data_IF_627159101986
#
_entry.id   IF_627159101986
#
_cell.length_a   1.000
_cell.length_b   1.000
_cell.length_c   1.000
_cell.angle_alpha   90.00
_cell.angle_beta   90.00
_cell.angle_gamma   90.00
#
_symmetry.space_group_name_H-M   'P 1'
#
loop_
_entity.id
_entity.type
_entity.pdbx_description
1 polymer ?
#
# COMPACT_ATOMS: atom_id res chain seq x y z
N UNK A 1 -15.80 -7.99 7.65
CA UNK A 1 -14.97 -7.05 7.20
C UNK A 1 -15.05 -5.91 8.52
N UNK A 2 -13.85 -5.90 8.89
CA UNK A 2 -14.17 -4.17 10.30
C UNK A 2 -13.57 -3.35 9.89
N UNK A 3 -14.01 -2.10 10.16
CA UNK A 3 -13.56 -0.74 9.95
C UNK A 3 -12.65 -0.13 10.90
N UNK A 4 -11.69 0.41 10.08
CA UNK A 4 -10.97 0.95 11.43
C UNK A 4 -10.70 2.50 10.86
N UNK A 5 -10.44 3.31 12.29
CA UNK A 5 -10.07 4.41 11.95
C UNK A 5 -8.75 5.51 11.01
N UNK A 6 -8.73 6.14 10.57
CA UNK A 6 -8.39 6.44 9.53
C UNK A 6 -6.87 7.85 10.35
N UNK A 7 -5.96 7.20 11.48
CA UNK A 7 -5.89 8.16 12.70
C UNK A 7 -7.13 8.55 13.68
N UNK A 8 -6.52 10.60 13.29
CA UNK A 8 -7.95 11.32 13.98
C UNK A 8 -9.03 11.91 13.13
N UNK A 9 -8.72 11.75 11.67
CA UNK A 9 -9.76 12.31 10.97
C UNK A 9 -11.06 12.04 10.78
N UNK A 10 -11.12 10.95 12.06
CA UNK A 10 -12.82 10.47 11.71
C UNK A 10 -13.24 9.71 10.47
N UNK A 11 -12.61 9.64 9.39
CA UNK A 11 -12.98 9.05 8.32
C UNK A 11 -12.53 7.03 8.74
N UNK A 12 -13.26 6.41 8.43
CA UNK A 12 -13.40 4.86 8.65
C UNK A 12 -13.02 3.92 7.36
N UNK A 13 -12.18 3.28 7.40
CA UNK A 13 -11.79 2.35 6.18
C UNK A 13 -12.08 0.88 6.64
N UNK A 14 -12.44 0.27 5.52
CA UNK A 14 -12.30 -1.35 6.15
C UNK A 14 -10.45 -2.10 6.46
N UNK A 15 -10.07 -2.77 7.24
CA UNK A 15 -9.10 -3.09 7.68
C UNK A 15 -8.46 -3.80 6.37
N UNK A 16 -9.03 -4.31 5.42
CA UNK A 16 -8.77 -4.46 4.03
C UNK A 16 -8.97 -3.60 3.17
N UNK A 17 -7.74 -2.88 2.46
CA UNK A 17 -7.80 -2.43 1.20
C UNK A 17 -7.91 -3.04 0.12
N UNK A 18 -8.19 -2.93 -1.05
CA UNK A 18 -7.73 -2.82 -2.45
C UNK A 18 -6.95 -1.89 -2.95
N UNK A 19 -6.01 -2.13 -3.49
CA UNK A 19 -4.91 -1.74 -4.13
C UNK A 19 -5.12 -1.89 -5.70
N UNK A 20 -5.32 -0.50 -6.52
CA UNK A 20 -5.59 -0.78 -7.87
C UNK A 20 -4.25 -0.93 -8.28
N UNK A 21 -2.82 -0.66 -8.49
CA UNK A 21 -1.72 -0.67 -9.15
C UNK A 21 -2.03 -2.05 -10.27
N UNK A 22 -2.01 -2.88 -9.20
CA UNK A 22 -2.26 -4.62 -9.70
C UNK A 22 -3.11 -4.99 -11.03
N UNK A 23 -4.14 -4.32 -10.44
CA UNK A 23 -5.52 -4.68 -11.58
C UNK A 23 -5.01 -3.88 -12.86
N UNK A 24 -4.24 -2.74 -12.92
CA UNK A 24 -4.61 -1.61 -13.93
C UNK A 24 -2.64 -1.89 -14.65
N UNK A 25 -2.20 -2.59 -13.97
CA UNK A 25 -0.09 -3.37 -14.35
C UNK A 25 -0.54 -4.65 -14.99
N UNK A 26 -0.21 -4.67 -16.21
CA UNK A 26 0.09 -6.31 -16.83
C UNK A 26 0.85 -6.67 -16.43
N UNK A 27 2.19 -6.13 -15.59
CA UNK A 27 3.37 -6.64 -15.46
C UNK A 27 3.51 -7.19 -14.05
N UNK A 28 1.79 -6.83 -13.37
CA UNK A 28 1.72 -7.83 -11.87
C UNK A 28 0.53 -9.13 -12.30
N UNK A 29 0.78 -9.02 -13.97
CA UNK A 29 -0.61 -10.25 -14.44
C UNK A 29 -2.29 -9.48 -13.86
N UNK A 30 -2.36 -8.38 -13.74
CA UNK A 30 -3.73 -7.60 -13.86
C UNK A 30 -3.86 -7.47 -15.26
N UNK A 31 -5.88 -7.27 -15.91
CA UNK A 31 -6.04 -7.15 -16.64
C UNK A 31 -6.72 -6.21 -16.48
N UNK A 32 -6.82 -4.84 -17.32
CA UNK A 32 -7.76 -3.81 -17.70
C UNK A 32 -8.79 -4.31 -17.59
N UNK A 33 -9.29 -4.71 -17.91
CA UNK A 33 -10.43 -4.71 -18.91
C UNK A 33 -11.60 -5.95 -17.67
N UNK A 34 -10.76 -6.60 -16.81
CA UNK A 34 -11.27 -7.06 -15.49
C UNK A 34 -11.30 -6.10 -14.37
N UNK A 35 -10.65 -5.34 -14.34
CA UNK A 35 -9.95 -4.75 -13.38
C UNK A 35 -11.61 -3.98 -12.77
N UNK A 36 -12.34 -3.75 -13.57
CA UNK A 36 -13.41 -2.99 -12.55
C UNK A 36 -14.53 -3.97 -12.20
N UNK A 37 -14.49 -5.22 -12.57
CA UNK A 37 -14.83 -6.44 -12.27
C UNK A 37 -14.62 -6.52 -10.47
N UNK A 38 -13.41 -6.95 -10.77
CA UNK A 38 -12.78 -7.18 -9.64
C UNK A 38 -13.40 -5.61 -8.23
N UNK A 39 -13.06 -4.66 -8.77
CA UNK A 39 -13.42 -3.50 -7.96
C UNK A 39 -15.33 -3.86 -7.64
N UNK A 40 -16.23 -4.08 -8.17
CA UNK A 40 -17.37 -4.18 -7.64
C UNK A 40 -17.40 -5.46 -7.08
N UNK A 41 -16.85 -6.45 -6.83
CA UNK A 41 -16.54 -7.55 -6.07
C UNK A 41 -16.47 -7.45 -4.68
N UNK A 42 -14.70 -6.39 -4.79
CA UNK A 42 -14.58 -6.24 -3.61
C UNK A 42 -15.92 -4.93 -2.68
N UNK A 43 -16.41 -4.83 -3.31
CA UNK A 43 -17.26 -3.67 -2.61
C UNK A 43 -18.38 -4.26 -2.03
N UNK A 44 -18.49 -5.68 -2.88
CA UNK A 44 -19.87 -6.35 -2.86
C UNK A 44 -19.53 -6.99 -1.45
N UNK A 45 -18.24 -7.60 -1.08
CA UNK A 45 -17.58 -8.49 0.03
C UNK A 45 -16.70 -7.44 0.94
N UNK A 46 -17.35 -6.23 0.88
CA UNK A 46 -17.44 -5.26 2.14
C UNK A 46 -16.42 -4.55 2.15
N UNK A 47 -14.96 -4.07 1.10
CA UNK A 47 -14.03 -3.59 1.15
C UNK A 47 -14.58 -2.30 0.45
N UNK A 48 -14.56 -1.09 1.47
CA UNK A 48 -14.77 0.10 1.48
C UNK A 48 -13.41 1.25 0.66
N UNK A 49 -12.52 0.80 1.17
CA UNK A 49 -11.09 1.35 0.91
C UNK A 49 -10.94 1.19 -0.30
N UNK A 50 -10.36 1.92 -1.29
CA UNK A 50 -9.79 2.06 -2.48
C UNK A 50 -8.62 3.05 -2.48
N UNK A 51 -7.04 1.73 -2.95
CA UNK A 51 -5.90 2.60 -3.02
C UNK A 51 -5.38 2.59 -4.31
N UNK A 52 -5.39 3.99 -5.03
CA UNK A 52 -4.95 4.15 -6.22
C UNK A 52 -3.83 5.77 -6.38
N UNK A 53 -3.59 5.67 -7.51
CA UNK A 53 -3.00 6.83 -7.68
C UNK A 53 -3.02 7.18 -9.44
N UNK A 54 -2.71 8.81 -9.33
CA UNK A 54 -2.19 9.14 -10.72
C UNK A 54 -2.00 8.88 -11.82
N UNK A 55 -0.76 7.76 -11.71
CA UNK A 55 0.04 7.39 -12.33
C UNK A 55 -0.31 6.05 -12.67
N UNK A 56 -1.08 5.71 -12.30
CA UNK A 56 -1.47 3.98 -11.63
C UNK A 56 -2.35 3.89 -13.31
N UNK A 57 -1.75 2.62 -14.64
CA UNK A 57 -2.28 2.43 -15.62
C UNK A 57 -2.23 3.93 -16.25
N UNK A 58 -1.47 5.37 -15.95
CA UNK A 58 -1.64 6.65 -16.75
C UNK A 58 -2.92 6.88 -16.53
N UNK A 59 -3.97 7.05 -15.13
CA UNK A 59 -5.03 7.67 -15.06
C UNK A 59 -6.03 6.00 -15.18
N UNK A 60 -5.38 5.04 -15.39
CA UNK A 60 -6.70 4.06 -15.85
C UNK A 60 -7.73 3.44 -14.20
N UNK A 61 -6.59 3.91 -13.66
CA UNK A 61 -6.76 2.98 -12.02
C UNK A 61 -8.13 4.12 -11.22
N UNK A 62 -7.45 5.39 -11.55
CA UNK A 62 -8.94 6.42 -11.13
C UNK A 62 -10.27 6.26 -11.93
N UNK A 63 -10.34 5.90 -13.47
CA UNK A 63 -10.88 5.46 -14.10
C UNK A 63 -12.10 4.21 -14.07
N UNK A 64 -10.91 2.90 -13.63
CA UNK A 64 -11.94 1.91 -13.48
C UNK A 64 -12.58 2.46 -11.88
N UNK A 65 -12.12 3.06 -10.59
CA UNK A 65 -12.88 2.96 -9.85
C UNK A 65 -14.06 3.70 -9.94
N UNK A 66 -13.82 4.89 -11.05
CA UNK A 66 -15.31 5.73 -11.31
C UNK A 66 -15.85 4.71 -11.79
N UNK A 67 -15.85 4.00 -13.20
CA UNK A 67 -16.72 3.36 -13.76
C UNK A 67 -17.21 2.10 -12.87
N UNK A 68 -16.40 1.69 -11.74
CA UNK A 68 -17.04 0.64 -11.35
C UNK A 68 -17.85 0.61 -9.95
N UNK A 69 -17.50 1.84 -9.71
CA UNK A 69 -18.20 2.50 -8.28
C UNK A 69 -19.46 2.89 -8.58
N UNK A 70 -19.88 3.87 -9.96
CA UNK A 70 -20.85 4.67 -9.91
C UNK A 70 -21.11 5.42 -8.92
N UNK A 71 -22.75 5.20 -8.38
CA UNK A 71 -23.40 6.13 -7.48
C UNK A 71 -22.74 5.54 -6.31
N UNK A 72 -22.28 4.54 -6.23
CA UNK A 72 -21.59 4.29 -4.99
C UNK A 72 -20.37 5.32 -3.63
N UNK A 73 -20.23 6.14 -4.75
CA UNK A 73 -18.76 7.62 -4.38
C UNK A 73 -19.16 8.02 -2.51
N UNK A 74 -19.95 7.89 -2.42
CA UNK A 74 -20.08 8.45 -1.05
C UNK A 74 -20.26 7.31 0.10
N UNK A 75 -20.32 6.00 -0.35
CA UNK A 75 -20.17 4.70 0.32
C UNK A 75 -18.71 4.31 0.61
N UNK A 76 -17.79 4.79 0.23
CA UNK A 76 -16.61 4.37 0.10
C UNK A 76 -15.20 5.55 0.29
N UNK A 77 -14.38 5.00 0.91
CA UNK A 77 -13.09 6.09 0.95
C UNK A 77 -12.20 5.49 -0.26
N UNK A 78 -11.81 6.48 -0.64
CA UNK A 78 -10.63 6.76 -1.97
C UNK A 78 -9.35 7.13 -1.74
N UNK A 79 -8.35 6.47 -1.38
CA UNK A 79 -6.97 6.98 -1.10
C UNK A 79 -6.25 7.18 -2.69
N UNK A 80 -6.00 8.76 -3.14
CA UNK A 80 -5.31 8.78 -4.66
C UNK A 80 -3.83 9.94 -3.95
N UNK A 81 -3.00 9.44 -4.86
CA UNK A 81 -1.49 10.02 -5.10
C UNK A 81 -0.92 10.68 -5.96
N UNK A 82 -0.85 12.07 -5.93
CA UNK A 82 -0.34 13.00 -6.55
C UNK A 82 1.42 13.31 -6.33
N UNK A 83 2.20 13.77 -7.41
CA UNK A 83 3.66 13.95 -7.33
C UNK A 83 4.48 13.10 -8.46
N UNK A 84 3.99 12.34 -9.16
CA UNK A 84 4.72 11.68 -10.11
C UNK A 84 4.29 11.87 -11.84
N UNK A 85 5.03 13.06 -12.33
CA UNK A 85 4.66 13.59 -13.47
C UNK A 85 4.72 12.56 -15.00
N UNK A 86 3.78 11.62 -15.25
CA UNK A 86 3.38 10.72 -16.27
C UNK A 86 3.07 11.22 -17.58
N UNK A 87 3.19 12.60 -17.67
CA UNK A 87 2.38 13.20 -18.79
C UNK A 87 3.92 13.52 -19.55
N UNK A 88 5.00 13.58 -18.96
CA UNK A 88 6.39 14.54 -18.94
C UNK A 88 7.18 13.59 -18.28
N UNK A 89 7.03 12.12 -19.46
CA UNK A 89 8.12 11.21 -18.86
C UNK A 89 9.70 11.41 -19.34
N UNK A 90 10.44 11.16 -18.50
CA UNK A 90 12.20 11.22 -18.78
C UNK A 90 12.59 9.77 -19.45
N UNK A 91 13.12 9.29 -20.42
CA UNK A 91 13.07 7.79 -20.58
C UNK A 91 12.00 7.31 -20.33
N UNK A 92 11.01 7.13 -21.06
CA UNK A 92 9.80 6.54 -20.85
C UNK A 92 8.97 6.30 -19.33
N UNK A 93 10.10 7.13 -18.63
CA UNK A 93 9.23 6.89 -16.65
C UNK A 93 9.02 8.32 -16.24
N UNK A 94 7.95 8.40 -15.24
CA UNK A 94 7.38 9.33 -14.70
C UNK A 94 8.43 9.43 -13.63
N UNK A 95 8.56 11.30 -13.77
CA UNK A 95 9.22 11.32 -12.48
C UNK A 95 8.61 12.52 -11.50
N UNK A 96 9.61 12.94 -10.39
CA UNK A 96 9.30 13.81 -9.08
C UNK A 96 8.76 15.01 -10.19
N UNK A 97 7.52 15.52 -9.78
CA UNK A 97 7.16 17.08 -9.90
C UNK A 97 6.42 17.26 -8.89
N UNK A 98 6.87 17.89 -7.84
CA UNK A 98 6.07 18.82 -6.72
C UNK A 98 6.09 20.31 -6.73
N UNK A 99 6.13 20.84 -8.36
CA UNK A 99 5.65 21.90 -8.59
C UNK A 99 4.22 22.66 -8.02
N UNK A 100 3.55 23.50 -7.50
CA UNK A 100 2.61 23.57 -7.49
C UNK A 100 1.51 23.84 -8.57
N UNK A 101 1.88 24.33 -9.91
CA UNK A 101 1.24 24.32 -10.55
C UNK A 101 0.99 22.76 -11.16
N UNK A 102 1.69 22.06 -11.36
CA UNK A 102 2.06 20.29 -11.45
C UNK A 102 0.83 19.83 -10.59
N UNK A 103 0.86 19.88 -9.32
CA UNK A 103 -0.12 19.60 -8.44
C UNK A 103 -1.01 19.96 -8.51
N UNK A 104 -1.48 21.19 -8.91
CA UNK A 104 -3.04 21.71 -9.29
C UNK A 104 -3.76 21.12 -9.98
N UNK A 105 -2.85 20.41 -11.32
CA UNK A 105 -3.05 19.93 -12.60
C UNK A 105 -3.19 18.63 -12.18
N UNK A 106 -1.99 18.02 -11.57
CA UNK A 106 -2.66 16.55 -11.39
C UNK A 106 -3.88 15.98 -10.41
N UNK A 107 -4.29 16.69 -9.70
CA UNK A 107 -5.81 16.86 -8.36
C UNK A 107 -6.53 16.59 -9.45
N UNK A 108 -6.82 18.07 -10.32
CA UNK A 108 -7.47 18.68 -11.26
C UNK A 108 -8.15 17.15 -11.89
N UNK A 109 -7.05 16.57 -12.67
CA UNK A 109 -7.30 15.61 -13.66
C UNK A 109 -7.74 14.45 -13.16
N UNK A 110 -7.27 13.88 -11.78
CA UNK A 110 -7.53 12.80 -10.62
C UNK A 110 -9.34 13.07 -10.41
N UNK A 111 -9.86 14.44 -9.93
CA UNK A 111 -10.84 14.38 -9.78
C UNK A 111 -11.48 14.16 -11.41
N UNK A 112 -11.22 14.50 -12.45
CA UNK A 112 -11.77 14.09 -13.10
C UNK A 112 -12.32 12.94 -13.88
N UNK A 113 -11.43 12.14 -13.88
CA UNK A 113 -10.93 10.41 -13.99
C UNK A 113 -12.44 10.14 -12.82
N UNK A 114 -12.08 10.13 -11.71
CA UNK A 114 -12.67 9.85 -10.46
C UNK A 114 -14.30 10.20 -10.88
N UNK A 115 -14.26 11.34 -11.43
CA UNK A 115 -16.44 11.86 -11.84
C UNK A 115 -16.50 12.53 -10.60
N UNK A 116 -15.75 12.97 -9.54
CA UNK A 116 -16.13 13.78 -8.08
C UNK A 116 -15.58 14.84 -7.98
N UNK A 117 -15.83 15.53 -7.22
CA UNK A 117 -15.54 16.97 -6.75
C UNK A 117 -14.55 16.61 -5.00
N UNK A 118 -14.23 15.56 -4.76
CA UNK A 118 -13.41 15.40 -3.81
C UNK A 118 -12.82 14.06 -3.41
N UNK A 119 -11.17 13.80 -2.92
CA UNK A 119 -11.12 12.48 -2.69
C UNK A 119 -10.93 12.38 -1.28
N UNK A 120 -11.06 11.53 -0.78
CA UNK A 120 -11.13 11.16 0.94
C UNK A 120 -9.34 11.68 1.38
N UNK A 121 -8.58 10.58 0.82
CA UNK A 121 -7.25 10.58 1.28
C UNK A 121 -6.19 11.15 0.23
N UNK A 122 -5.96 12.13 0.36
CA UNK A 122 -4.90 12.25 -0.95
C UNK A 122 -3.59 12.68 -0.36
N UNK A 123 -2.64 12.07 -1.23
CA UNK A 123 -0.85 11.83 -0.54
C UNK A 123 -0.38 12.35 -1.65
N UNK A 124 1.10 12.73 -1.07
CA UNK A 124 2.33 12.87 -1.71
C UNK A 124 2.97 11.50 -1.72
N UNK A 125 2.97 11.51 -3.33
CA UNK A 125 3.49 10.17 -4.00
C UNK A 125 5.43 9.80 -4.11
N UNK A 126 5.72 9.56 -3.23
CA UNK A 126 6.96 8.91 -2.83
C UNK A 126 7.77 10.24 -2.87
N UNK A 127 7.34 11.40 -2.09
CA UNK A 127 8.12 12.40 -2.10
C UNK A 127 9.53 12.38 -1.04
N UNK A 128 11.04 13.24 -1.53
CA UNK A 128 11.99 13.37 -0.94
C UNK A 128 11.72 14.37 0.63
N UNK A 129 12.83 14.30 1.15
CA UNK A 129 12.59 15.25 2.64
C UNK A 129 12.56 16.47 2.13
N UNK A 130 13.24 16.84 0.88
CA UNK A 130 13.06 18.49 0.55
C UNK A 130 11.22 19.09 0.30
N UNK A 131 10.64 17.61 -0.05
CA UNK A 131 9.40 17.90 -0.80
C UNK A 131 8.64 17.92 0.44
N UNK A 132 8.54 17.17 1.44
CA UNK A 132 7.76 16.72 2.57
C UNK A 132 8.23 17.97 3.91
N UNK A 133 9.28 18.66 3.57
CA UNK A 133 9.72 20.03 4.43
C UNK A 133 9.22 21.47 3.69
N UNK A 134 9.06 21.47 2.67
CA UNK A 134 8.55 22.14 1.80
C UNK A 134 7.02 22.95 2.77
N UNK A 135 7.47 24.48 3.04
CA UNK A 135 5.85 24.92 3.31
C UNK A 135 4.60 25.17 2.50
N UNK A 136 5.58 25.16 1.27
CA UNK A 136 4.74 26.00 0.45
C UNK A 136 3.81 24.65 -0.15
N UNK A 137 3.93 23.35 -0.17
CA UNK A 137 3.70 22.24 -0.87
C UNK A 137 2.81 21.68 0.56
N UNK A 138 3.02 22.11 1.85
CA UNK A 138 2.55 21.63 2.93
C UNK A 138 1.38 22.84 3.04
N UNK A 139 1.25 23.69 2.83
CA UNK A 139 0.11 24.95 2.79
C UNK A 139 -0.75 24.73 1.74
N UNK A 140 -0.36 24.30 0.41
CA UNK A 140 -1.56 23.97 -0.28
C UNK A 140 -2.10 22.51 0.14
N UNK A 141 -1.54 21.71 0.35
CA UNK A 141 -2.39 20.87 0.57
C UNK A 141 -3.10 20.20 1.87
N UNK A 142 -3.12 21.76 2.62
CA UNK A 142 -3.66 21.62 4.12
C UNK A 142 -4.90 22.96 3.05
N UNK A 143 -4.82 23.40 2.58
CA UNK A 143 -5.59 24.60 1.29
C UNK A 143 -6.83 23.59 0.74
N UNK A 144 -6.35 22.63 0.21
CA UNK A 144 -7.08 21.85 -0.76
C UNK A 144 -7.69 20.63 0.46
N UNK A 145 -7.50 20.48 1.69
CA UNK A 145 -8.57 19.98 2.86
C UNK A 145 -9.42 21.16 3.14
N UNK A 146 -8.81 22.38 3.44
CA UNK A 146 -9.98 23.33 4.13
C UNK A 146 -10.62 23.50 2.70
N UNK A 147 -10.65 23.64 1.62
CA UNK A 147 -11.80 24.11 0.09
C UNK A 147 -12.51 22.36 -0.08
N UNK A 148 -12.69 21.56 0.97
CA UNK A 148 -13.22 20.17 0.62
C UNK A 148 -12.52 19.33 -0.21
N UNK A 149 -11.34 19.60 -1.16
CA UNK A 149 -11.45 18.61 -2.77
C UNK A 149 -10.60 17.69 -1.79
N UNK A 150 -9.87 17.24 -0.64
CA UNK A 150 -9.52 16.63 0.23
C UNK A 150 -9.65 16.27 1.91
N UNK A 151 -10.40 15.18 2.40
CA UNK A 151 -10.81 15.23 3.64
C UNK A 151 -9.76 15.07 4.29
N UNK A 152 -8.66 14.21 4.21
CA UNK A 152 -7.50 14.45 4.52
C UNK A 152 -6.07 14.17 4.00
N UNK A 153 -5.18 14.61 4.17
CA UNK A 153 -3.94 14.39 3.43
C UNK A 153 -2.35 14.19 4.09
N UNK A 154 -1.43 13.14 3.50
CA UNK A 154 -1.08 12.52 3.95
C UNK A 154 0.47 11.94 3.26
N UNK A 155 1.59 11.47 3.00
CA UNK A 155 2.22 10.91 2.24
C UNK A 155 2.15 9.68 2.24
N UNK A 156 2.77 9.07 0.99
CA UNK A 156 3.01 8.01 0.62
C UNK A 156 4.51 7.88 0.30
N UNK A 157 5.58 7.29 1.22
CA UNK A 157 6.22 6.79 1.38
C UNK A 157 6.76 5.84 0.46
N UNK A 158 8.14 6.47 0.11
CA UNK A 158 8.77 5.92 -1.47
C UNK A 158 8.83 4.51 -1.26
N UNK A 159 8.81 3.90 -2.81
CA UNK A 159 8.91 2.04 -3.04
C UNK A 159 9.75 1.20 -2.67
N UNK A 160 10.82 1.72 -2.13
CA UNK A 160 11.20 0.45 -0.67
C UNK A 160 11.24 0.54 0.85
N UNK A 161 11.98 0.25 1.26
CA UNK A 161 11.61 0.10 3.09
C UNK A 161 11.88 1.46 3.52
N UNK A 162 12.81 1.70 3.54
CA UNK A 162 13.68 2.89 4.58
C UNK A 162 13.67 4.28 4.77
N UNK A 163 12.15 4.77 5.08
CA UNK A 163 11.64 5.65 4.71
C UNK A 163 11.67 6.24 6.42
N UNK A 164 12.14 6.10 7.44
CA UNK A 164 11.85 6.44 8.55
C UNK A 164 11.90 8.01 8.72
N UNK A 165 13.47 8.55 8.61
CA UNK A 165 13.29 10.25 8.04
C UNK A 165 12.29 10.61 7.95
N UNK A 166 11.86 10.97 6.90
CA UNK A 166 10.92 11.04 5.90
C UNK A 166 9.27 10.71 6.58
N UNK A 167 9.42 9.77 7.26
CA UNK A 167 7.85 9.44 8.05
C UNK A 167 7.30 10.04 9.17
N UNK A 168 8.79 10.14 9.81
CA UNK A 168 8.50 11.21 10.74
C UNK A 168 8.97 12.60 11.03
N UNK A 169 9.34 12.79 9.77
CA UNK A 169 9.26 14.69 9.04
C UNK A 169 7.71 14.65 8.93
N UNK A 170 7.33 13.47 8.14
CA UNK A 170 5.62 14.21 7.65
C UNK A 170 4.67 14.18 8.65
N UNK A 171 5.09 13.42 10.07
CA UNK A 171 3.92 13.39 11.18
C UNK A 171 4.90 14.36 11.78
N UNK A 172 5.94 14.95 12.16
CA UNK A 172 6.02 16.27 12.63
C UNK A 172 5.58 17.68 11.98
N UNK A 173 5.89 17.56 10.49
CA UNK A 173 4.89 18.79 9.69
C UNK A 173 2.85 18.61 10.00
N UNK A 174 2.96 17.74 10.55
CA UNK A 174 1.49 17.89 10.80
C UNK A 174 0.52 17.01 9.48
N UNK A 175 1.39 15.71 8.94
CA UNK A 175 0.46 15.24 7.66
C UNK A 175 -0.43 14.15 8.68
N UNK A 176 -1.84 13.98 7.75
CA UNK A 176 -2.40 13.04 9.01
C UNK A 176 -2.22 11.53 8.63
N UNK A 177 -1.74 11.16 7.82
CA UNK A 177 -1.31 9.58 7.71
C UNK A 177 -0.03 9.34 6.39
N UNK A 178 0.31 8.27 6.79
CA UNK A 178 1.33 7.47 5.92
C UNK A 178 0.65 6.39 5.26
N UNK A 179 1.72 6.41 4.22
CA UNK A 179 0.96 4.75 3.40
C UNK A 179 3.23 4.11 3.27
N UNK A 180 3.17 3.18 3.89
CA UNK A 180 4.46 2.24 3.89
C UNK A 180 4.84 0.88 3.40
N UNK A 181 5.46 0.21 3.57
CA UNK A 181 5.41 -1.17 3.73
C UNK A 181 5.76 -1.87 4.91
N UNK A 182 4.98 -3.20 5.19
CA UNK A 182 4.77 -3.85 6.31
C UNK A 182 4.66 -4.81 6.09
N UNK A 183 5.01 -6.12 6.84
CA UNK A 183 5.26 -7.24 6.69
C UNK A 183 5.92 -8.07 7.89
N UNK A 184 6.08 -9.63 8.34
CA UNK A 184 6.83 -9.99 9.54
C UNK A 184 8.35 -10.17 9.29
N UNK A 185 8.43 -9.85 7.96
CA UNK A 185 10.09 -10.27 7.90
C UNK A 185 10.79 -8.34 7.49
N UNK A 186 9.98 -7.34 7.08
CA UNK A 186 10.24 -6.37 7.32
C UNK A 186 9.34 -5.53 7.80
N UNK A 187 9.89 -5.22 9.44
CA UNK A 187 8.86 -4.74 10.55
C UNK A 187 9.52 -3.35 10.50
N UNK A 188 10.45 -2.74 10.42
CA UNK A 188 10.70 -0.97 10.42
C UNK A 188 10.65 -0.88 9.11
N UNK A 189 10.54 0.68 9.13
CA UNK A 189 10.08 1.37 9.99
C UNK A 189 8.92 1.68 10.76
N UNK A 190 8.30 0.40 9.85
CA UNK A 190 6.42 0.18 10.54
C UNK A 190 6.17 -0.10 11.95
N UNK A 191 6.99 -0.71 12.58
CA UNK A 191 6.65 -0.87 14.37
C UNK A 191 7.05 0.75 14.61
N UNK A 192 7.93 1.54 14.53
CA UNK A 192 7.64 2.90 14.88
C UNK A 192 7.02 3.64 14.43
N UNK A 193 6.12 3.49 13.28
CA UNK A 193 5.29 3.90 12.94
C UNK A 193 3.93 4.37 13.59
N UNK A 194 3.68 2.68 13.56
CA UNK A 194 2.58 2.17 14.96
C UNK A 194 2.59 3.05 15.86
N UNK A 195 3.28 3.29 16.55
CA UNK A 195 3.41 4.57 18.08
C UNK A 195 2.39 5.76 17.64
N UNK A 196 2.48 6.04 17.11
CA UNK A 196 1.83 7.18 16.07
C UNK A 196 0.29 7.37 15.71
N UNK A 197 -0.64 8.42 16.85
CA UNK A 197 -2.21 8.27 16.38
C UNK A 197 -2.24 9.26 15.10
N UNK A 198 -2.00 8.44 13.91
CA UNK A 198 -2.10 8.72 12.29
C UNK A 198 -2.65 7.99 11.57
N UNK A 199 -3.34 8.07 10.18
CA UNK A 199 -3.96 7.42 9.25
C UNK A 199 -2.70 6.13 9.01
N UNK A 200 -2.32 5.09 9.22
CA UNK A 200 -1.69 4.07 8.55
C UNK A 200 -1.97 3.19 7.44
N UNK A 201 -1.67 3.36 6.22
CA UNK A 201 -2.10 2.25 5.49
C UNK A 201 -0.73 1.51 4.50
N UNK A 202 -1.14 -0.02 4.81
CA UNK A 202 0.36 -0.38 4.83
C UNK A 202 0.32 -1.34 3.43
N UNK A 203 1.08 -1.41 3.28
CA UNK A 203 1.19 -2.35 1.39
C UNK A 203 2.43 -3.65 1.75
N UNK A 204 2.32 -4.28 0.61
CA UNK A 204 3.38 -5.44 0.33
C UNK A 204 3.28 -6.30 2.02
N UNK A 205 1.96 -6.67 2.64
CA UNK A 205 2.18 -7.76 3.43
C UNK A 205 2.77 -9.03 3.37
N UNK A 206 3.12 -9.58 1.97
CA UNK A 206 3.50 -10.69 1.68
C UNK A 206 5.01 -10.45 1.15
N UNK A 207 5.81 -9.50 1.87
CA UNK A 207 7.30 -9.10 1.45
C UNK A 207 7.14 -9.52 -0.11
N UNK A 208 6.93 -8.94 -1.07
CA UNK A 208 7.07 -8.99 -2.36
C UNK A 208 6.63 -10.59 -3.24
N UNK A 209 6.02 -11.56 -2.42
CA UNK A 209 4.99 -12.43 -2.79
C UNK A 209 6.29 -13.98 -2.25
N UNK A 210 7.10 -13.59 -1.40
CA UNK A 210 7.98 -13.85 -0.62
C UNK A 210 7.36 -15.38 0.15
N UNK A 211 6.40 -14.68 0.67
CA UNK A 211 5.03 -15.14 1.83
C UNK A 211 4.29 -15.80 1.63
N UNK A 212 3.54 -15.66 0.09
CA UNK A 212 2.90 -16.12 -0.85
C UNK A 212 3.06 -17.43 -1.14
N UNK A 213 2.94 -18.95 -0.88
CA UNK A 213 2.95 -19.95 -1.64
C UNK A 213 1.77 -19.97 -3.00
N UNK A 214 1.23 -19.55 -3.25
CA UNK A 214 0.57 -19.51 -4.58
C UNK A 214 1.22 -19.36 -5.32
N UNK A 215 1.85 -17.92 -4.80
CA UNK A 215 2.75 -17.25 -6.37
C UNK A 215 3.84 -17.92 -6.22
N UNK A 216 4.48 -17.72 -7.41
CA UNK A 216 6.27 -18.34 -7.34
C UNK A 216 7.14 -16.99 -7.38
N UNK A 217 7.07 -16.60 -6.15
CA UNK A 217 8.04 -15.98 -6.01
C UNK A 217 9.85 -16.07 -6.60
N UNK A 218 10.13 -16.96 -6.82
CA UNK A 218 11.56 -17.74 -7.64
C UNK A 218 11.60 -17.54 -8.89
N UNK A 219 10.45 -17.47 -9.77
CA UNK A 219 9.94 -17.00 -11.16
C UNK A 219 9.89 -15.26 -11.29
N UNK A 220 11.51 -15.42 -11.67
CA UNK A 220 11.74 -13.64 -12.00
C UNK A 220 11.45 -13.44 -13.17
N UNK A 221 10.56 -12.64 -13.71
CA UNK A 221 10.35 -11.78 -14.60
C UNK A 221 10.99 -10.60 -14.77
N UNK A 222 12.02 -10.01 -15.24
CA UNK A 222 12.26 -9.00 -15.16
C UNK A 222 11.53 -7.81 -15.13
N UNK A 223 10.06 -7.97 -15.68
CA UNK A 223 8.99 -6.99 -15.65
C UNK A 223 8.23 -6.87 -14.31
N UNK A 224 8.41 -7.74 -13.40
CA UNK A 224 7.83 -7.66 -12.17
C UNK A 224 8.47 -6.90 -11.02
N UNK A 225 7.92 -6.44 -10.26
CA UNK A 225 8.25 -5.51 -9.41
C UNK A 225 8.91 -6.14 -8.00
N UNK A 226 9.25 -7.32 -8.38
CA UNK A 226 10.14 -8.09 -7.54
C UNK A 226 11.70 -7.03 -7.47
N UNK A 227 11.73 -6.73 -8.74
CA UNK A 227 13.15 -5.64 -9.34
C UNK A 227 13.52 -5.22 -7.53
N UNK A 228 13.02 -4.61 -6.89
CA UNK A 228 13.11 -4.14 -5.64
C UNK A 228 13.95 -4.62 -4.70
N UNK A 229 13.53 -5.68 -5.00
CA UNK A 229 14.77 -7.45 -3.98
C UNK A 229 15.50 -8.38 -5.20
N UNK A 230 16.58 -8.63 -4.16
CA UNK A 230 17.61 -9.29 -5.36
C UNK A 230 16.85 -10.67 -4.59
N UNK A 231 16.90 -11.72 -5.92
CA UNK A 231 16.70 -13.38 -6.12
C UNK A 231 17.29 -14.04 -4.97
N UNK A 232 18.70 -13.40 -4.30
CA UNK A 232 18.72 -14.05 -2.81
C UNK A 232 18.12 -13.48 -1.42
N UNK A 233 17.31 -12.03 -1.67
CA UNK A 233 16.73 -12.04 -0.60
C UNK A 233 15.37 -12.86 -0.59
N UNK A 234 15.15 -12.78 -1.39
CA UNK A 234 13.78 -13.42 -1.73
C UNK A 234 13.95 -15.32 -1.46
N UNK A 235 15.00 -15.75 -2.30
CA UNK A 235 15.06 -17.49 -1.68
C UNK A 235 15.48 -17.79 0.09
N UNK A 236 16.22 -16.06 0.70
CA UNK A 236 16.22 -16.60 1.91
C UNK A 236 15.09 -16.19 2.85
N UNK A 237 14.58 -15.41 1.92
CA UNK A 237 13.18 -14.63 2.83
C UNK A 237 12.07 -16.02 2.62
N UNK A 238 11.92 -16.85 1.62
CA UNK A 238 11.17 -17.93 1.50
C UNK A 238 11.84 -19.32 2.15
N UNK A 239 12.98 -19.54 2.37
CA UNK A 239 13.77 -20.55 3.14
C UNK A 239 13.62 -20.30 4.57
N UNK A 240 13.97 -19.19 5.08
CA UNK A 240 13.31 -19.02 6.73
C UNK A 240 12.34 -18.87 6.74
N UNK A 241 10.88 -18.89 6.06
CA UNK A 241 9.77 -18.87 6.17
C UNK A 241 9.52 -20.27 6.64
N UNK A 242 10.32 -20.90 6.20
CA UNK A 242 9.76 -22.77 6.34
C UNK A 242 8.89 -23.36 7.25
N UNK A 243 9.27 -23.34 8.51
CA UNK A 243 9.04 -23.27 9.47
C UNK A 243 7.81 -23.20 10.12
N UNK A 244 7.24 -22.11 9.88
CA UNK A 244 6.18 -21.27 9.82
C UNK A 244 5.41 -21.87 8.93
N UNK A 245 5.72 -21.38 7.52
CA UNK A 245 4.28 -22.75 6.54
C UNK A 245 4.48 -23.98 7.19
N UNK A 246 5.04 -24.85 7.65
CA UNK A 246 4.58 -25.92 8.25
C UNK A 246 3.91 -25.96 9.58
N UNK A 247 4.25 -25.17 10.18
CA UNK A 247 3.24 -24.72 11.34
C UNK A 247 1.85 -24.19 10.87
N UNK A 248 1.94 -23.25 10.21
CA UNK A 248 0.53 -22.75 9.75
C UNK A 248 -0.22 -24.18 8.99
N UNK A 249 -0.24 -24.90 8.24
CA UNK A 249 -0.45 -26.09 7.63
C UNK A 249 -1.08 -27.18 8.49
N UNK A 250 -0.12 -27.32 9.97
CA UNK A 250 -0.60 -27.97 10.90
C UNK A 250 -1.90 -27.70 11.81
N UNK A 251 -2.03 -25.86 11.63
CA UNK A 251 -3.07 -25.52 12.40
C UNK A 251 -4.10 -25.20 11.08
N UNK A 252 -4.01 -25.63 10.25
CA UNK A 252 -5.15 -25.18 9.13
C UNK A 252 -5.44 -23.92 8.22
N UNK A 253 -4.22 -23.60 8.50
CA UNK A 253 -3.55 -21.88 7.61
C UNK A 253 -2.69 -21.94 6.58
N UNK A 254 -2.55 -21.41 5.48
CA UNK A 254 -1.86 -21.37 4.65
C UNK A 254 -0.75 -19.83 5.29
N UNK A 255 0.39 -19.45 4.81
CA UNK A 255 1.64 -18.60 4.28
C UNK A 255 1.20 -17.81 4.37
N UNK A 256 0.24 -17.33 3.09
CA UNK A 256 -0.20 -16.35 2.52
C UNK A 256 -1.22 -15.61 3.42
N UNK A 257 -2.24 -16.27 4.53
CA UNK A 257 -3.13 -16.16 5.12
C UNK A 257 -2.44 -15.79 6.90
N UNK A 258 -1.48 -16.44 7.13
CA UNK A 258 -0.70 -15.66 7.52
C UNK A 258 -0.15 -14.68 7.81
N UNK A 259 0.69 -14.24 7.18
CA UNK A 259 1.21 -13.35 6.42
C UNK A 259 0.00 -11.80 6.60
N UNK A 260 -1.05 -12.31 6.27
CA UNK A 260 -2.07 -10.89 6.01
C UNK A 260 -2.18 -10.93 7.42
N UNK A 261 -2.93 -12.03 7.98
CA UNK A 261 -3.52 -12.12 9.44
C UNK A 261 -2.40 -11.49 10.50
N UNK A 262 -1.02 -11.67 10.38
CA UNK A 262 -0.01 -11.24 11.17
C UNK A 262 0.22 -9.37 10.96
N UNK A 263 -0.18 -8.95 9.88
CA UNK A 263 -0.12 -7.57 9.08
C UNK A 263 -1.41 -6.91 9.78
N UNK A 264 -3.10 -7.75 9.91
CA UNK A 264 -3.84 -7.03 10.58
C UNK A 264 -3.92 -7.02 11.99
N UNK A 265 -3.50 -7.82 12.92
CA UNK A 265 -3.26 -7.75 14.29
C UNK A 265 -2.51 -6.64 14.62
N UNK A 266 -1.96 -5.59 14.14
CA UNK A 266 -1.41 -4.39 14.44
C UNK A 266 -2.13 -2.74 14.06
N UNK A 267 -2.23 -2.30 14.73
CA UNK A 267 -2.85 -0.67 14.97
C UNK A 267 -2.46 0.05 13.24
N UNK A 268 -2.99 -0.85 12.77
CA UNK A 268 -2.61 -0.19 11.05
C UNK A 268 -4.12 0.31 11.18
N UNK A 269 -4.73 1.23 10.04
CA UNK A 269 -5.84 1.75 8.87
C UNK A 269 -6.61 0.38 8.19
N UNK A 270 -5.32 0.51 7.39
CA UNK A 270 -5.97 -0.67 6.20
C UNK A 270 -4.87 -1.71 6.10
N UNK A 271 -4.79 -2.16 5.45
CA UNK A 271 -3.91 -3.67 4.79
C UNK A 271 -4.05 -3.24 3.25
N UNK A 272 -3.06 -3.40 2.42
CA UNK A 272 -3.66 -3.65 0.63
C UNK A 272 -2.78 -4.56 0.40
N UNK A 273 -3.15 -5.97 0.28
CA UNK A 273 -2.51 -6.69 -0.56
C UNK A 273 -2.21 -6.38 -2.02
N UNK A 274 -1.42 -7.19 -3.00
CA UNK A 274 -1.08 -6.93 -4.46
C UNK A 274 -2.26 -8.15 -5.02
N UNK A 275 -3.35 -7.62 -4.69
CA UNK A 275 -4.80 -8.33 -5.68
C UNK A 275 -4.37 -8.06 -7.01
N UNK A 276 -4.59 -8.84 -7.78
CA UNK A 276 -4.33 -8.79 -9.16
C UNK A 276 -5.56 -9.80 -10.16
N UNK A 277 -6.38 -10.24 -9.40
CA UNK A 277 -7.67 -10.75 -9.94
C UNK A 277 -8.88 -11.19 -9.01
N UNK A 278 -9.78 -11.92 -8.91
CA UNK A 278 -10.68 -12.29 -8.21
C UNK A 278 -10.13 -13.54 -7.80
N UNK A 279 -9.54 -14.24 -7.73
CA UNK A 279 -9.11 -15.11 -7.20
C UNK A 279 -8.17 -14.78 -5.95
N UNK A 280 -7.37 -14.08 -5.89
CA UNK A 280 -6.41 -12.91 -5.24
C UNK A 280 -7.55 -12.31 -4.14
N UNK A 281 -8.57 -11.58 -4.74
CA UNK A 281 -9.46 -10.96 -3.86
C UNK A 281 -9.76 -12.08 -2.62
N UNK A 282 -10.52 -13.18 -3.44
CA UNK A 282 -11.41 -13.87 -2.92
C UNK A 282 -10.46 -14.81 -1.76
N UNK A 283 -9.48 -15.18 -1.47
CA UNK A 283 -8.68 -15.81 -1.09
C UNK A 283 -8.31 -14.72 0.30
N UNK A 284 -7.97 -13.44 0.31
CA UNK A 284 -7.70 -12.56 1.24
C UNK A 284 -8.88 -11.90 1.43
N UNK A 285 -9.88 -11.97 1.16
CA UNK A 285 -11.02 -11.73 1.92
C UNK A 285 -11.53 -13.10 2.82
N UNK A 286 -11.11 -14.25 2.57
CA UNK A 286 -11.62 -15.43 3.16
C UNK A 286 -10.66 -15.51 4.24
N UNK A 287 -9.45 -15.20 4.00
CA UNK A 287 -8.71 -15.25 5.38
C UNK A 287 -9.19 -14.50 6.60
N UNK A 288 -9.55 -13.60 6.42
CA UNK A 288 -9.89 -12.42 7.78
C UNK A 288 -11.76 -13.33 8.64
N UNK A 289 -11.86 -14.64 8.12
CA UNK A 289 -12.56 -15.90 8.73
C UNK A 289 -11.82 -16.73 9.86
N UNK A 290 -10.38 -16.16 9.66
CA UNK A 290 -9.34 -17.86 10.67
C UNK A 290 -8.44 -16.21 11.43
N UNK A 291 -8.65 -17.03 12.39
CA UNK A 291 -7.39 -16.87 13.46
C UNK A 291 -6.32 -16.95 13.57
N UNK A 292 -5.00 -16.08 13.64
CA UNK A 292 -3.96 -16.76 13.99
C UNK A 292 -3.43 -16.87 15.32
N UNK A 293 -3.18 -18.62 15.44
CA UNK A 293 -2.15 -18.98 16.52
C UNK A 293 -0.89 -18.01 17.33
N UNK A 294 -1.21 -18.16 18.59
CA UNK A 294 -0.15 -17.39 19.24
C UNK A 294 0.99 -18.24 19.06
N UNK A 295 1.02 -19.61 18.82
CA UNK A 295 2.67 -20.31 18.63
C UNK A 295 3.16 -20.01 17.47
N UNK A 296 2.06 -19.85 16.37
CA UNK A 296 2.35 -19.23 14.70
C UNK A 296 3.34 -17.68 15.19
N UNK A 297 2.97 -16.75 16.08
CA UNK A 297 3.21 -15.45 16.63
C UNK A 297 4.54 -15.54 16.86
N UNK A 298 4.41 -16.91 18.40
CA UNK A 298 5.55 -16.53 18.81
C UNK A 298 6.85 -17.18 17.98
N UNK A 299 6.71 -18.08 16.85
CA UNK A 299 7.57 -18.85 16.30
C UNK A 299 8.23 -17.75 15.21
N UNK A 300 7.14 -16.60 14.48
CA UNK A 300 7.54 -15.60 13.48
C UNK A 300 8.56 -14.59 14.56
N UNK A 301 7.84 -13.65 15.92
CA UNK A 301 9.22 -13.03 16.64
C UNK A 301 10.33 -13.53 16.96
N UNK A 302 10.24 -15.18 17.34
CA UNK A 302 11.78 -16.25 17.40
C UNK A 302 12.58 -16.04 15.90
N UNK A 303 11.86 -16.40 14.80
CA UNK A 303 12.79 -16.07 13.52
C UNK A 303 12.48 -14.78 13.16
N UNK A 304 11.95 -13.71 13.69
CA UNK A 304 12.68 -12.37 13.00
C UNK A 304 13.94 -12.54 13.81
N UNK A 305 13.68 -12.33 15.01
CA UNK A 305 15.11 -11.59 16.10
C UNK A 305 16.69 -12.76 15.45
N UNK A 306 16.71 -14.17 15.24
CA UNK A 306 17.26 -15.30 14.63
C UNK A 306 17.92 -14.82 13.05
N UNK A 307 16.61 -14.27 12.20
CA UNK A 307 16.84 -14.52 10.32
C UNK A 307 16.53 -13.14 10.13
N UNK A 308 14.78 -12.87 10.24
CA UNK A 308 14.51 -11.95 9.24
C UNK A 308 15.18 -10.49 9.27
N UNK A 309 15.73 -10.53 10.88
CA UNK A 309 16.41 -8.75 10.98
C UNK A 309 16.88 -8.52 10.18
N UNK A 310 18.07 -9.35 9.71
CA UNK A 310 19.00 -9.42 8.99
C UNK A 310 18.71 -8.86 7.18
N UNK A 311 17.45 -9.53 6.90
CA UNK A 311 16.56 -9.05 5.89
C UNK A 311 16.58 -7.87 5.49
N UNK A 312 15.54 -7.56 7.02
CA UNK A 312 14.79 -6.31 7.25
C UNK A 312 16.14 -5.62 7.20
N UNK A 313 17.04 -5.40 7.46
CA UNK A 313 18.05 -4.44 7.35
C UNK A 313 18.71 -4.06 6.01
N UNK A 314 19.19 -5.30 5.15
CA UNK A 314 19.27 -5.12 3.84
C UNK A 314 18.44 -4.60 3.18
N UNK A 315 16.45 -4.61 3.51
CA UNK A 315 16.07 -3.65 2.71
C UNK A 315 15.90 -2.57 3.39
N UNK A 316 16.44 -2.15 4.32
CA UNK A 316 16.54 -0.66 4.85
C UNK A 316 17.57 0.06 4.00
N UNK A 317 18.95 -0.85 3.71
CA UNK A 317 20.34 -0.45 3.06
C UNK A 317 19.68 0.30 1.45
N UNK A 318 19.13 -0.63 0.53
CA UNK A 318 18.23 -0.58 -0.81
C UNK A 318 18.03 0.62 -0.70
N UNK A 319 17.20 1.43 0.28
CA UNK A 319 16.36 2.65 -0.08
C UNK A 319 17.71 3.46 -0.13
N UNK A 320 18.81 3.35 0.16
CA UNK A 320 19.59 4.72 0.05
C UNK A 320 20.11 4.99 -1.31
N UNK A 321 20.39 3.75 -2.09
CA UNK A 321 20.09 3.81 -3.73
C UNK A 321 18.98 5.20 -4.18
N UNK A 322 18.10 4.78 -3.61
CA UNK A 322 16.84 5.67 -4.16
C UNK A 322 16.78 7.52 -3.47
N UNK A 323 17.52 7.50 -2.02
CA UNK A 323 17.88 8.55 -1.63
C UNK A 323 18.39 10.08 -2.32
#
# INVERSE_FOLDING_TARGET
MRLRYFGTTGIKVSELGLGIWSLVSEEWGGDVDKAEEVVRKAYEMGITFFDTADVYGEGKGEEVLANALGTKRDKVVILTKVGLDFYNKKHGRPTLNYSLDYLRFAIKRSLERLRTDYVDILMLHNPKMAHITSKEIFDFMHELKKDGIARSVGVALGPTLGWLDEGIKAIEMGYEGLEFIYNFIEREPGETFEKYNIGKVVRVPHASDALDEEKNPLEFSPKLHRRFKSLEWIRRAVEYSKPIKELAERKGLKLYEVALLYTLRHDFSSVVPNTANLHDLERFVNALNKELDEEIISLIDQLYESKFKELNQESLEETNAYK
#
